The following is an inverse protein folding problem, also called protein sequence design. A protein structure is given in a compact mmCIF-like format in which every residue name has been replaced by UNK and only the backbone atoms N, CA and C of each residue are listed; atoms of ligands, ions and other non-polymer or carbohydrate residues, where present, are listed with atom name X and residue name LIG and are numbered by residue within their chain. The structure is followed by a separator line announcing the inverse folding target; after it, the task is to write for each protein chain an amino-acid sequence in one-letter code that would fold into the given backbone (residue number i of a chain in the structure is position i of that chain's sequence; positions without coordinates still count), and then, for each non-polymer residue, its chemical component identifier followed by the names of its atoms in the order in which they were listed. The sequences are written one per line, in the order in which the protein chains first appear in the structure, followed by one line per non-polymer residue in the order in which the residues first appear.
data_IF_167216450570
#
_entry.id   IF_167216450570
#
_cell.length_a   1.000
_cell.length_b   1.000
_cell.length_c   1.000
_cell.angle_alpha   90.00
_cell.angle_beta   90.00
_cell.angle_gamma   90.00
#
_symmetry.space_group_name_H-M   'P 1'
#
loop_
_entity.id
_entity.type
_entity.pdbx_description
1 polymer ?
#
# COMPACT_ATOMS: atom_id res chain seq x y z
N UNK A 1 -8.81 4.66 -12.59
CA UNK A 1 -7.76 5.28 -13.67
C UNK A 1 -8.02 4.56 -15.22
N UNK A 2 -8.14 6.21 -16.17
CA UNK A 2 -8.82 5.81 -17.41
C UNK A 2 -10.30 5.88 -17.75
N UNK A 3 -10.06 4.40 -17.24
CA UNK A 3 -11.61 3.24 -17.21
C UNK A 3 -13.16 4.29 -17.04
N UNK A 4 -12.34 4.68 -15.37
CA UNK A 4 -13.30 5.64 -14.45
C UNK A 4 -13.43 7.01 -14.73
N UNK A 5 -12.68 7.56 -15.62
CA UNK A 5 -12.91 8.81 -16.33
C UNK A 5 -13.59 8.85 -17.31
N UNK A 6 -13.94 7.79 -17.83
CA UNK A 6 -14.15 7.67 -19.39
C UNK A 6 -16.05 7.60 -18.54
N UNK A 7 -15.97 6.05 -17.42
CA UNK A 7 -17.33 6.27 -17.00
C UNK A 7 -17.83 7.20 -16.11
N UNK A 8 -16.96 8.17 -15.54
CA UNK A 8 -17.72 9.52 -15.07
C UNK A 8 -18.26 10.73 -16.58
N UNK A 9 -17.44 10.50 -17.23
CA UNK A 9 -18.03 11.23 -18.93
C UNK A 9 -19.16 10.78 -19.13
N UNK A 10 -19.49 9.45 -18.96
CA UNK A 10 -20.68 9.49 -19.57
C UNK A 10 -21.29 9.32 -18.61
N UNK A 11 -21.66 9.81 -17.53
CA UNK A 11 -22.33 10.14 -16.35
C UNK A 11 -23.10 8.49 -15.98
N UNK A 12 -22.43 7.37 -15.88
CA UNK A 12 -22.75 6.24 -15.15
C UNK A 12 -22.01 7.15 -13.53
N UNK A 13 -22.62 6.48 -12.84
CA UNK A 13 -23.00 6.43 -11.51
C UNK A 13 -21.51 5.21 -11.10
N UNK A 14 -20.24 6.24 -10.89
CA UNK A 14 -19.72 4.58 -10.36
C UNK A 14 -19.23 4.33 -9.03
N UNK A 15 -19.45 3.06 -8.57
CA UNK A 15 -19.32 2.75 -6.80
C UNK A 15 -18.54 3.38 -6.56
N UNK A 16 -17.53 4.47 -6.65
CA UNK A 16 -16.17 5.30 -6.34
C UNK A 16 -17.22 6.50 -5.61
N UNK A 17 -18.20 7.29 -6.62
CA UNK A 17 -18.65 8.14 -5.91
C UNK A 17 -19.33 8.11 -4.77
N UNK A 18 -20.05 6.83 -5.36
CA UNK A 18 -21.44 6.66 -4.07
C UNK A 18 -20.71 5.98 -3.03
N UNK A 19 -19.77 5.56 -2.63
CA UNK A 19 -18.93 5.12 -1.42
C UNK A 19 -17.74 6.11 -1.21
N UNK A 20 -17.59 7.33 -1.49
CA UNK A 20 -16.90 8.56 -1.69
C UNK A 20 -15.34 7.90 -1.50
N UNK A 21 -14.93 7.07 -2.11
CA UNK A 21 -13.51 6.78 -2.61
C UNK A 21 -13.43 5.80 -2.20
N UNK A 22 -13.71 4.85 -0.93
CA UNK A 22 -13.76 3.93 -0.31
C UNK A 22 -14.72 2.55 -0.26
N UNK A 23 -13.98 1.39 -1.03
CA UNK A 23 -14.85 0.35 -1.18
C UNK A 23 -14.10 -0.85 0.07
N UNK A 24 -14.48 -0.74 1.08
CA UNK A 24 -14.28 -1.69 2.00
C UNK A 24 -14.30 -3.11 1.45
N UNK A 25 -12.96 -4.08 2.02
CA UNK A 25 -13.10 -5.58 1.94
C UNK A 25 -13.04 -6.09 2.85
N UNK A 26 -13.94 -6.56 3.21
CA UNK A 26 -15.05 -8.25 4.49
C UNK A 26 -14.33 -8.47 4.08
N UNK A 27 -14.11 -9.69 5.24
CA UNK A 27 -13.78 -11.12 5.41
C UNK A 27 -12.50 -11.11 5.62
N UNK A 28 -11.95 -12.77 6.03
CA UNK A 28 -10.31 -13.00 6.15
C UNK A 28 -10.65 -14.10 5.28
N UNK A 29 -9.93 -14.81 4.58
CA UNK A 29 -9.36 -15.70 3.58
C UNK A 29 -8.83 -17.10 4.91
N UNK A 30 -9.56 -17.99 4.22
CA UNK A 30 -9.41 -19.07 5.59
C UNK A 30 -7.87 -19.32 5.87
N UNK A 31 -7.24 -18.91 4.54
CA UNK A 31 -5.25 -19.23 5.04
C UNK A 31 -5.02 -18.22 4.31
N UNK A 32 -3.95 -17.76 5.41
CA UNK A 32 -3.32 -16.22 4.97
C UNK A 32 -1.97 -16.57 4.82
N UNK A 33 -1.30 -16.79 3.47
CA UNK A 33 -0.62 -17.25 3.27
C UNK A 33 -0.02 -16.22 1.78
N UNK A 34 1.33 -15.89 1.97
CA UNK A 34 2.00 -14.72 0.91
C UNK A 34 3.41 -15.11 0.79
N UNK A 35 3.80 -14.81 -0.25
CA UNK A 35 5.57 -14.08 0.14
C UNK A 35 6.18 -12.95 -0.87
N UNK A 36 6.93 -12.29 0.05
CA UNK A 36 7.23 -11.27 -0.76
C UNK A 36 8.50 -11.91 -1.91
N UNK A 37 8.80 -10.94 -2.81
CA UNK A 37 10.24 -11.43 -4.02
C UNK A 37 11.25 -11.65 -2.42
N UNK A 38 12.34 -12.81 -3.59
CA UNK A 38 13.05 -13.15 -2.91
C UNK A 38 14.46 -12.35 -3.39
N UNK A 39 14.26 -11.96 -4.55
CA UNK A 39 15.51 -10.92 -5.00
C UNK A 39 14.96 -9.48 -5.31
N UNK A 40 15.88 -8.74 -4.80
CA UNK A 40 15.79 -7.34 -4.92
C UNK A 40 16.62 -6.56 -6.64
N UNK A 41 15.62 -6.53 -7.66
CA UNK A 41 15.88 -6.36 -8.67
C UNK A 41 16.99 -5.44 -8.82
N UNK A 42 18.14 -5.13 -9.30
CA UNK A 42 19.03 -4.02 -9.30
C UNK A 42 18.43 -2.70 -10.20
N UNK A 43 17.94 -2.93 -10.98
CA UNK A 43 17.11 -1.33 -11.50
C UNK A 43 15.43 -1.57 -11.73
N UNK A 44 14.90 -0.82 -10.82
CA UNK A 44 13.40 -0.75 -11.39
C UNK A 44 12.86 0.84 -12.18
N UNK A 45 13.20 0.76 -13.32
CA UNK A 45 13.55 1.32 -14.40
C UNK A 45 11.73 2.66 -13.58
N UNK A 46 10.13 1.71 -13.32
CA UNK A 46 8.94 2.60 -12.94
C UNK A 46 9.35 3.49 -11.53
N UNK A 47 10.76 2.85 -10.77
CA UNK A 47 10.41 3.68 -9.82
C UNK A 47 11.47 4.75 -10.25
N UNK A 48 12.29 4.92 -10.90
CA UNK A 48 13.57 5.83 -11.12
C UNK A 48 12.65 6.52 -12.23
N UNK A 49 11.26 6.29 -13.27
CA UNK A 49 10.66 7.43 -13.89
C UNK A 49 9.96 8.25 -12.55
N UNK A 50 9.21 7.24 -11.52
CA UNK A 50 8.76 8.21 -10.38
C UNK A 50 9.58 9.16 -9.51
N UNK A 51 10.73 8.91 -9.48
CA UNK A 51 11.57 9.71 -8.33
C UNK A 51 12.09 10.53 -9.42
N UNK A 52 12.55 10.68 -10.51
CA UNK A 52 12.62 11.69 -11.77
C UNK A 52 11.44 12.85 -11.54
N UNK A 53 10.14 12.63 -12.10
CA UNK A 53 9.00 13.23 -12.06
C UNK A 53 8.93 14.01 -10.77
N UNK A 54 8.86 13.38 -9.46
CA UNK A 54 8.99 13.73 -8.17
C UNK A 54 9.73 14.92 -8.10
N UNK A 55 11.04 14.47 -7.98
CA UNK A 55 12.11 15.68 -8.03
C UNK A 55 12.14 16.82 -8.91
N UNK A 56 11.48 16.62 -10.15
CA UNK A 56 11.99 17.24 -11.30
C UNK A 56 10.65 18.43 -11.08
N UNK A 57 9.43 17.86 -10.44
CA UNK A 57 8.47 18.83 -9.84
C UNK A 57 8.29 19.25 -8.44
N UNK A 58 9.54 19.19 -7.74
CA UNK A 58 9.79 19.31 -6.09
C UNK A 58 8.81 19.09 -5.47
N UNK A 59 7.81 17.94 -6.20
CA UNK A 59 6.99 17.49 -5.15
C UNK A 59 7.05 16.82 -3.37
N UNK A 60 6.49 17.09 -2.56
CA UNK A 60 6.47 16.39 -1.34
C UNK A 60 5.86 14.98 -1.68
N UNK A 61 7.08 14.02 -1.40
CA UNK A 61 6.30 12.77 -1.80
C UNK A 61 6.73 11.81 -0.76
N UNK A 62 5.60 10.67 0.24
CA UNK A 62 6.17 9.81 0.92
C UNK A 62 6.08 8.59 0.57
N UNK A 63 7.33 7.91 0.04
CA UNK A 63 7.53 6.61 -0.32
C UNK A 63 7.18 5.78 1.11
N UNK A 64 6.11 4.67 1.43
CA UNK A 64 5.32 3.82 2.41
C UNK A 64 5.32 2.45 2.01
N UNK A 65 5.98 1.14 2.56
CA UNK A 65 6.03 0.04 2.59
C UNK A 65 4.20 -0.38 3.32
N UNK A 66 3.23 -0.68 2.83
CA UNK A 66 1.91 -1.02 3.79
C UNK A 66 2.38 -2.61 4.61
N UNK A 67 1.34 -2.79 5.88
CA UNK A 67 1.55 -3.87 6.46
C UNK A 67 1.25 -4.85 5.84
N UNK A 68 1.94 -6.24 6.25
CA UNK A 68 1.37 -7.52 5.97
C UNK A 68 1.40 -8.76 6.93
N UNK A 69 0.78 -9.57 6.55
CA UNK A 69 0.30 -10.58 7.45
C UNK A 69 1.48 -11.18 8.20
N UNK A 70 1.00 -11.78 9.45
CA UNK A 70 2.03 -12.56 10.36
C UNK A 70 2.99 -13.58 9.52
N UNK A 71 2.34 -14.22 8.48
CA UNK A 71 2.81 -15.69 8.05
C UNK A 71 3.35 -15.08 6.21
N UNK A 72 3.71 -13.67 5.90
CA UNK A 72 3.98 -13.80 4.83
C UNK A 72 5.51 -14.01 4.57
N UNK A 73 6.02 -14.80 3.92
CA UNK A 73 7.47 -15.18 3.52
C UNK A 73 8.31 -14.00 3.24
N UNK A 74 9.63 -14.15 2.97
CA UNK A 74 10.72 -13.11 2.94
C UNK A 74 10.44 -11.51 2.91
N UNK A 75 10.10 -11.98 4.84
CA UNK A 75 9.93 -10.45 5.32
C UNK A 75 10.94 -9.25 4.97
N UNK A 76 12.33 -10.12 5.17
CA UNK A 76 13.96 -9.46 5.16
C UNK A 76 13.86 -8.36 3.53
N UNK A 77 12.60 -8.54 2.76
CA UNK A 77 12.86 -8.07 1.88
C UNK A 77 12.97 -6.34 1.92
N UNK A 78 12.05 -5.93 2.31
CA UNK A 78 11.57 -5.01 2.73
C UNK A 78 12.89 -4.23 3.25
N UNK A 79 13.61 -4.94 4.48
CA UNK A 79 15.10 -4.36 4.66
C UNK A 79 15.84 -4.15 3.82
N UNK A 80 15.71 -5.10 2.50
CA UNK A 80 16.78 -4.89 1.42
C UNK A 80 16.29 -3.29 0.69
N UNK A 81 14.84 -3.27 0.46
CA UNK A 81 14.19 -2.31 -0.03
C UNK A 81 14.73 -0.83 0.77
N UNK A 82 14.76 -1.04 1.93
CA UNK A 82 14.95 0.48 2.50
C UNK A 82 16.62 0.57 2.45
N UNK A 83 17.17 0.02 1.63
CA UNK A 83 18.90 0.13 1.15
C UNK A 83 18.46 1.41 0.07
N UNK A 84 18.24 0.61 -0.91
CA UNK A 84 17.52 1.23 -2.19
C UNK A 84 16.94 2.68 -2.38
N UNK A 85 15.98 2.50 -0.97
CA UNK A 85 15.30 4.13 -1.12
C UNK A 85 15.05 3.87 0.43
N UNK A 86 16.09 5.20 1.08
CA UNK A 86 16.14 5.45 2.52
C UNK A 86 15.28 5.66 2.89
N UNK A 87 14.41 6.54 2.20
CA UNK A 87 13.40 7.30 3.03
C UNK A 87 11.97 6.76 2.44
N UNK A 88 11.89 5.43 2.29
CA UNK A 88 10.86 4.73 2.60
C UNK A 88 10.50 4.24 4.26
N UNK A 89 9.08 4.28 4.43
CA UNK A 89 8.80 4.41 5.64
C UNK A 89 8.19 2.94 5.75
N UNK A 90 9.02 2.00 6.06
CA UNK A 90 8.14 0.65 6.55
C UNK A 90 7.57 0.52 7.87
N UNK A 91 5.82 0.09 7.17
CA UNK A 91 5.06 -0.24 8.25
C UNK A 91 4.84 -2.09 7.88
N UNK A 92 5.38 -2.27 7.27
CA UNK A 92 5.46 -4.19 7.00
C UNK A 92 4.48 -4.89 7.94
N UNK A 93 5.38 -4.62 8.91
CA UNK A 93 5.12 -4.77 10.88
C UNK A 93 4.26 -4.41 11.22
N UNK A 94 3.72 -3.26 11.14
CA UNK A 94 3.05 -2.29 11.69
C UNK A 94 1.47 -2.83 12.50
N UNK A 95 1.02 -3.72 11.86
CA UNK A 95 -0.02 -4.41 12.28
C UNK A 95 0.26 -6.06 11.92
N UNK A 96 0.16 -6.85 12.99
CA UNK A 96 0.41 -8.26 13.19
C UNK A 96 -0.89 -9.08 13.39
N UNK A 97 -1.91 -9.01 14.00
CA UNK A 97 -3.02 -9.58 14.66
C UNK A 97 -3.98 -10.11 12.80
N UNK A 98 -4.20 -11.18 12.60
CA UNK A 98 -4.92 -11.64 11.42
C UNK A 98 -5.99 -11.12 11.16
N UNK A 99 -7.01 -10.65 11.89
CA UNK A 99 -8.16 -10.29 12.25
C UNK A 99 -8.10 -8.80 11.02
N UNK A 100 -7.10 -8.52 10.56
CA UNK A 100 -6.88 -7.20 10.12
C UNK A 100 -6.47 -7.01 8.78
N UNK A 101 -6.49 -8.18 8.09
CA UNK A 101 -5.98 -8.82 7.12
C UNK A 101 -6.99 -9.44 6.28
N UNK A 102 -7.67 -9.13 4.95
CA UNK A 102 -8.39 -9.83 3.71
C UNK A 102 -7.41 -11.02 3.41
N UNK A 103 -6.08 -10.40 3.42
CA UNK A 103 -5.44 -11.57 2.94
C UNK A 103 -3.99 -11.55 3.02
N UNK A 104 -2.66 -12.36 2.53
CA UNK A 104 -1.73 -12.02 3.08
C UNK A 104 -0.87 -10.58 2.67
N UNK A 105 -1.47 -9.95 1.69
CA UNK A 105 -1.13 -8.87 1.52
C UNK A 105 -1.73 -7.43 1.12
N UNK A 106 -2.88 -8.06 1.36
CA UNK A 106 -4.48 -6.90 1.97
C UNK A 106 -4.95 -6.86 2.65
N UNK A 107 -5.35 -5.68 3.34
CA UNK A 107 -5.84 -5.24 5.01
C UNK A 107 -7.51 -5.30 4.33
N UNK A 108 -8.26 -6.11 5.30
CA UNK A 108 -9.64 -5.63 4.99
C UNK A 108 -9.88 -4.30 6.01
N UNK A 109 -11.16 -4.21 5.84
CA UNK A 109 -11.75 -3.17 6.36
C UNK A 109 -11.35 -2.94 7.96
N UNK A 110 -10.98 -3.68 9.05
CA UNK A 110 -10.57 -2.92 10.20
C UNK A 110 -9.16 -2.99 10.20
N UNK A 111 -8.35 -3.90 9.40
CA UNK A 111 -7.12 -3.06 9.04
C UNK A 111 -6.75 -1.81 8.67
N UNK A 112 -7.19 -1.77 7.64
CA UNK A 112 -7.27 -0.43 6.50
C UNK A 112 -7.78 1.09 7.76
N UNK A 113 -8.37 0.91 8.47
CA UNK A 113 -9.19 2.34 9.50
C UNK A 113 -7.80 1.76 10.35
N UNK A 114 -7.31 0.97 11.01
CA UNK A 114 -6.23 0.78 11.97
C UNK A 114 -5.26 1.02 11.26
N UNK A 115 -4.72 1.10 10.45
CA UNK A 115 -3.55 1.33 9.81
C UNK A 115 -3.93 3.40 9.35
N UNK A 116 -4.63 3.55 8.71
CA UNK A 116 -4.78 4.67 8.17
C UNK A 116 -4.90 5.66 9.79
N UNK A 117 -5.35 5.18 10.99
CA UNK A 117 -4.57 6.08 12.17
C UNK A 117 -2.92 6.04 12.69
N UNK A 118 -2.80 4.49 12.46
CA UNK A 118 -0.97 5.13 12.61
C UNK A 118 -0.09 5.79 12.09
N UNK A 119 -0.96 5.56 10.32
CA UNK A 119 -0.10 6.63 9.24
C UNK A 119 -0.45 7.92 9.37
N UNK A 120 -1.51 8.28 9.75
CA UNK A 120 -1.78 9.61 10.21
C UNK A 120 -1.01 10.20 11.15
N UNK A 121 -1.08 9.56 12.26
CA UNK A 121 -0.18 9.61 13.77
C UNK A 121 1.49 10.14 13.06
N UNK A 122 1.59 8.89 12.46
CA UNK A 122 3.78 8.71 12.03
C UNK A 122 3.83 9.48 10.66
N UNK A 123 3.08 10.31 9.72
CA UNK A 123 3.09 10.85 8.84
C UNK A 123 2.32 12.11 8.73
N UNK A 124 1.66 12.83 9.46
CA UNK A 124 0.77 13.44 8.62
C UNK A 124 0.59 14.56 10.20
N UNK A 125 0.24 14.01 11.03
CA UNK A 125 0.53 14.99 12.27
C UNK A 125 1.69 15.46 13.01
N UNK A 126 2.83 15.04 12.07
CA UNK A 126 3.94 15.75 12.81
C UNK A 126 4.12 17.32 12.44
#
# INVERSE_FOLDING_TARGET
GFREIFANIARKKTNIILQKGYISRFGNATELTGALPKVLLDKNETLDAIQSFVKQNKMKVVFYCAPFCKNNQNKDFTTKLKVKIPELKDFSQALSNDQFFMDCNHLNDKGAKRFTEIFSEEVLMK
#
